data_IF_438516695660
#
_entry.id   IF_438516695660
#
_cell.length_a   1.000
_cell.length_b   1.000
_cell.length_c   1.000
_cell.angle_alpha   90.00
_cell.angle_beta   90.00
_cell.angle_gamma   90.00
#
_symmetry.space_group_name_H-M   'P 1'
#
loop_
_entity.id
_entity.type
_entity.pdbx_description
1 polymer ?
#
# COMPACT_ATOMS: atom_id res chain seq x y z
N UNK A 1 -5.65 -3.90 3.06
CA UNK A 1 -5.51 -4.46 5.19
C UNK A 1 -6.05 -6.43 5.09
N UNK A 2 -7.13 -6.39 4.62
CA UNK A 2 -7.51 -7.73 4.98
C UNK A 2 -6.36 -8.88 4.94
N UNK A 3 -6.18 -9.35 3.34
CA UNK A 3 -4.46 -10.06 3.15
C UNK A 3 -3.30 -10.05 3.98
N UNK A 4 -3.15 -8.93 4.56
CA UNK A 4 -1.64 -8.74 5.19
C UNK A 4 -2.37 -9.35 6.98
N UNK A 5 -3.69 -8.81 7.06
CA UNK A 5 -4.19 -9.79 8.87
C UNK A 5 -4.35 -10.88 8.59
N UNK A 6 -4.63 -11.47 7.12
CA UNK A 6 -5.29 -12.85 7.54
C UNK A 6 -3.40 -13.73 7.48
N UNK A 7 -2.71 -13.23 6.91
CA UNK A 7 -1.18 -13.37 6.80
C UNK A 7 -0.17 -13.63 8.01
N UNK A 8 -0.66 -12.38 8.51
CA UNK A 8 -0.04 -12.21 10.02
C UNK A 8 -1.05 -13.35 11.07
N UNK A 9 -2.25 -13.84 10.99
CA UNK A 9 -3.07 -14.42 12.22
C UNK A 9 -2.28 -16.39 11.64
N UNK A 10 -2.19 -16.20 10.52
CA UNK A 10 -1.83 -17.35 9.82
C UNK A 10 -0.75 -17.99 10.30
N UNK A 11 0.76 -17.24 10.41
CA UNK A 11 1.99 -16.94 10.85
C UNK A 11 2.15 -16.97 11.98
N UNK A 12 1.62 -16.32 13.05
CA UNK A 12 2.21 -15.58 14.51
C UNK A 12 0.65 -16.42 15.48
N UNK A 13 -0.36 -16.74 14.42
CA UNK A 13 -1.74 -17.59 15.77
C UNK A 13 -2.01 -16.15 16.46
N UNK A 14 -1.97 -14.86 16.08
CA UNK A 14 -2.61 -13.68 16.51
C UNK A 14 -4.02 -13.45 16.54
N UNK A 15 -4.93 -13.55 17.30
CA UNK A 15 -6.39 -13.07 16.63
C UNK A 15 -6.44 -11.84 15.96
N UNK A 16 -7.35 -11.79 14.81
CA UNK A 16 -7.74 -11.18 13.88
C UNK A 16 -7.58 -9.67 14.27
N UNK A 17 -8.29 -9.06 15.86
CA UNK A 17 -8.18 -7.93 16.25
C UNK A 17 -6.99 -7.42 16.09
N UNK A 18 -6.15 -8.28 17.06
CA UNK A 18 -4.30 -8.15 17.45
C UNK A 18 -3.69 -7.96 16.48
N UNK A 19 -4.11 -8.66 15.33
CA UNK A 19 -3.38 -8.93 13.82
C UNK A 19 -3.80 -7.46 13.39
N UNK A 20 -5.07 -6.95 13.13
CA UNK A 20 -5.25 -5.45 12.59
C UNK A 20 -4.60 -4.27 13.42
N UNK A 21 -4.52 -4.74 14.67
CA UNK A 21 -4.10 -3.41 15.45
C UNK A 21 -2.64 -3.47 15.05
N UNK A 22 -1.81 -4.37 14.99
CA UNK A 22 -0.28 -4.96 14.68
C UNK A 22 0.01 -3.86 12.90
N UNK A 23 -0.91 -4.16 12.51
CA UNK A 23 -0.60 -3.66 10.88
C UNK A 23 -0.66 -2.36 10.54
N UNK A 24 -1.73 -1.50 11.63
CA UNK A 24 -1.76 0.13 11.77
C UNK A 24 -0.46 0.47 12.34
N UNK A 25 0.06 -0.19 13.68
CA UNK A 25 1.37 0.16 14.01
C UNK A 25 2.37 0.12 13.37
N UNK A 26 2.27 -0.85 12.47
CA UNK A 26 3.66 -0.52 11.44
C UNK A 26 3.40 0.29 10.21
N UNK A 27 1.74 0.33 10.40
CA UNK A 27 1.63 1.61 8.84
C UNK A 27 1.63 2.93 9.42
N UNK A 28 1.73 3.31 10.79
CA UNK A 28 1.31 4.37 11.69
C UNK A 28 3.49 4.86 11.35
N UNK A 29 3.90 3.74 11.95
CA UNK A 29 5.27 3.94 11.87
C UNK A 29 6.49 4.44 10.45
N UNK A 30 5.73 3.37 9.65
CA UNK A 30 6.29 4.11 8.40
C UNK A 30 6.02 4.96 7.74
N UNK A 31 4.61 5.62 7.85
CA UNK A 31 3.76 7.17 7.80
C UNK A 31 4.78 8.30 8.72
N UNK A 32 5.78 7.71 9.77
CA UNK A 32 6.26 9.22 10.39
C UNK A 32 7.56 8.83 10.09
N UNK A 33 7.97 7.81 9.42
CA UNK A 33 9.22 7.35 8.87
C UNK A 33 9.89 8.02 7.52
N UNK A 34 8.68 7.82 6.70
CA UNK A 34 9.01 8.19 5.75
C UNK A 34 8.28 9.70 4.57
N UNK A 35 9.36 10.49 3.99
CA UNK A 35 9.35 11.92 4.04
C UNK A 35 7.86 12.16 2.64
N UNK A 36 6.83 12.70 3.21
CA UNK A 36 5.90 13.29 2.27
C UNK A 36 5.04 11.83 0.80
N UNK A 37 5.25 12.07 -0.11
CA UNK A 37 4.96 11.41 -1.38
C UNK A 37 5.18 9.62 -0.91
N UNK A 38 5.83 9.25 -0.31
CA UNK A 38 6.01 7.61 0.01
C UNK A 38 4.84 7.34 1.09
N UNK A 39 4.69 8.13 1.73
CA UNK A 39 3.37 7.88 2.83
C UNK A 39 2.06 7.67 2.41
N UNK A 40 1.91 8.43 1.13
CA UNK A 40 0.22 8.56 0.47
C UNK A 40 0.73 7.37 -0.13
N UNK A 41 1.53 6.63 -0.71
CA UNK A 41 1.61 5.57 -1.42
C UNK A 41 1.02 4.28 -0.72
N UNK A 42 1.74 4.51 0.30
CA UNK A 42 1.60 3.54 1.46
C UNK A 42 0.03 3.18 1.88
N UNK A 43 -0.62 4.54 2.17
CA UNK A 43 -1.77 4.64 2.02
C UNK A 43 -2.94 4.08 1.45
N UNK A 44 -2.87 4.42 -0.76
CA UNK A 44 -3.22 4.00 -1.48
C UNK A 44 -3.56 1.96 -1.14
N UNK A 45 -1.95 1.84 -0.79
CA UNK A 45 -1.91 0.17 -0.81
C UNK A 45 -2.48 -0.87 0.19
N UNK A 46 -2.66 0.12 1.03
CA UNK A 46 -2.97 -0.12 2.72
C UNK A 46 -5.00 -0.20 2.73
N UNK A 47 -5.27 0.97 2.02
CA UNK A 47 -6.37 1.08 2.11
C UNK A 47 -7.37 0.75 1.27
N UNK A 48 -6.67 0.08 0.09
CA UNK A 48 -7.65 -0.73 -0.56
C UNK A 48 -7.83 0.12 -1.71
N UNK A 49 -7.39 0.54 -2.70
CA UNK A 49 -7.73 0.20 -4.00
C UNK A 49 -7.45 -1.30 -4.76
N UNK A 50 -8.04 -2.14 -4.15
CA UNK A 50 -7.80 -3.68 -4.78
C UNK A 50 -9.79 -4.01 -4.52
N UNK A 51 -10.46 -3.68 -5.03
CA UNK A 51 -12.00 -3.78 -5.21
C UNK A 51 -13.57 -3.13 -6.16
N UNK A 52 -13.07 -1.98 -6.27
CA UNK A 52 -14.27 -1.25 -7.10
C UNK A 52 -13.41 -0.80 -8.17
N UNK A 53 -13.29 -1.31 -9.39
CA UNK A 53 -13.75 -0.44 -10.54
C UNK A 53 -12.80 0.57 -10.72
N UNK A 54 -11.22 0.86 -10.52
CA UNK A 54 -10.68 2.12 -10.72
C UNK A 54 -9.21 1.57 -10.75
N UNK A 55 -8.91 0.49 -10.29
CA UNK A 55 -7.00 0.05 -10.09
C UNK A 55 -6.56 -0.30 -11.25
N UNK A 56 -7.09 0.79 -12.57
CA UNK A 56 -6.04 1.16 -13.55
C UNK A 56 -5.26 2.56 -13.76
N UNK A 57 -6.00 3.58 -12.93
CA UNK A 57 -5.78 4.89 -13.14
C UNK A 57 -4.06 5.01 -11.96
N UNK A 58 -4.24 5.10 -10.76
CA UNK A 58 -3.58 5.11 -10.25
C UNK A 58 -1.69 5.06 -10.52
N UNK A 59 -1.80 3.32 -10.52
CA UNK A 59 -0.78 2.65 -11.07
C UNK A 59 -0.24 2.37 -12.02
N UNK A 60 -1.26 2.65 -13.57
CA UNK A 60 -1.40 2.72 -15.03
C UNK A 60 -0.67 4.18 -15.52
N UNK A 61 -1.41 5.22 -14.88
CA UNK A 61 -0.51 6.40 -14.25
C UNK A 61 0.97 6.65 -14.32
N UNK A 62 0.81 6.33 -12.86
CA UNK A 62 2.47 6.29 -12.22
C UNK A 62 3.45 5.19 -13.58
N UNK A 63 2.85 4.04 -14.08
CA UNK A 63 3.73 3.24 -14.61
C UNK A 63 3.57 4.77 -16.41
N UNK A 64 2.93 4.88 -16.91
CA UNK A 64 2.61 5.59 -17.74
C UNK A 64 3.75 6.90 -17.87
N UNK A 65 3.30 7.57 -16.60
CA UNK A 65 4.55 9.19 -16.32
C UNK A 65 5.96 8.67 -16.36
N UNK A 66 6.35 7.04 -15.61
CA UNK A 66 7.74 6.62 -15.86
C UNK A 66 8.00 6.01 -16.62
N UNK A 67 7.28 5.38 -18.18
CA UNK A 67 7.77 5.13 -18.92
C UNK A 67 7.63 6.48 -20.06
N UNK A 68 6.89 7.30 -19.93
CA UNK A 68 7.23 8.62 -20.43
C UNK A 68 8.64 9.71 -20.28
N UNK A 69 8.65 9.33 -19.33
CA UNK A 69 10.13 10.21 -18.71
C UNK A 69 11.14 9.18 -19.30
N UNK A 70 11.11 7.61 -19.26
CA UNK A 70 12.03 7.21 -19.60
C UNK A 70 12.17 7.03 -21.09
N UNK A 71 11.35 6.88 -22.17
CA UNK A 71 11.10 7.43 -23.10
C UNK A 71 11.52 8.68 -23.99
N UNK A 72 11.70 9.50 -23.17
CA UNK A 72 12.23 10.75 -23.94
C UNK A 72 13.64 11.54 -23.93
N UNK A 73 13.84 10.40 -24.22
CA UNK A 73 15.20 10.70 -24.72
C UNK A 73 15.69 10.76 -26.14
N UNK A 74 15.37 12.16 -26.75
CA UNK A 74 15.61 12.50 -28.00
C UNK A 74 14.88 13.76 -28.35
#
# INVERSE_FOLDING_TARGET
MNEIIQRLVAKTGLPEDKAAMAVDTVVGFLKEKLPGPVASQIDSLVGGQSGGSGGMGGLGDMASNLGGMFGKKE
#
